data_IF_573032941253
#
_entry.id   IF_573032941253
#
_cell.length_a   1.000
_cell.length_b   1.000
_cell.length_c   1.000
_cell.angle_alpha   90.00
_cell.angle_beta   90.00
_cell.angle_gamma   90.00
#
_symmetry.space_group_name_H-M   'P 1'
#
loop_
_entity.id
_entity.type
_entity.pdbx_description
1 polymer ?
#
# COMPACT_ATOMS: atom_id res chain seq x y z
N UNK A 1 -1.05 -19.93 -6.02
CA UNK A 1 -0.63 -18.48 -6.50
C UNK A 1 -0.91 -18.28 -5.01
N UNK A 2 0.34 -16.77 -4.86
CA UNK A 2 0.29 -16.95 -3.80
C UNK A 2 -0.34 -15.21 -3.75
N UNK A 3 -0.40 -14.77 -2.28
CA UNK A 3 -0.96 -13.32 -2.10
C UNK A 3 -0.42 -12.14 -2.99
N UNK A 4 0.91 -12.17 -3.88
CA UNK A 4 1.49 -10.85 -4.31
C UNK A 4 0.94 -11.12 -5.44
N UNK A 5 0.96 -12.52 -6.10
CA UNK A 5 0.44 -12.98 -7.15
C UNK A 5 -1.18 -12.39 -7.25
N UNK A 6 -2.08 -12.71 -6.51
CA UNK A 6 -3.43 -12.55 -6.55
C UNK A 6 -3.48 -10.79 -6.40
N UNK A 7 -2.85 -9.92 -5.84
CA UNK A 7 -2.72 -9.14 -5.62
C UNK A 7 -2.23 -7.98 -7.22
N UNK A 8 -1.22 -8.00 -7.75
CA UNK A 8 -0.79 -8.15 -9.05
C UNK A 8 -1.63 -7.79 -9.52
N UNK A 9 -2.44 -9.35 -10.14
CA UNK A 9 -2.96 -9.98 -11.35
C UNK A 9 -4.72 -9.33 -10.89
N UNK A 10 -5.07 -8.94 -10.34
CA UNK A 10 -6.09 -8.43 -9.42
C UNK A 10 -6.59 -6.57 -10.15
N UNK A 11 -4.96 -6.32 -9.73
CA UNK A 11 -5.23 -4.81 -9.58
C UNK A 11 -4.99 -4.57 -11.44
N UNK A 12 -3.77 -5.41 -11.94
CA UNK A 12 -4.07 -5.34 -13.56
C UNK A 12 -5.27 -5.80 -14.36
N UNK A 13 -6.08 -6.34 -13.70
CA UNK A 13 -7.72 -6.84 -14.32
C UNK A 13 -8.40 -5.79 -14.22
N UNK A 14 -8.32 -5.06 -13.21
CA UNK A 14 -9.20 -3.76 -12.80
C UNK A 14 -8.68 -2.56 -13.84
N UNK A 15 -7.19 -2.42 -13.51
CA UNK A 15 -6.91 -1.22 -14.63
C UNK A 15 -7.22 -1.43 -16.07
N UNK A 16 -7.37 -3.01 -16.55
CA UNK A 16 -8.13 -2.93 -17.87
C UNK A 16 -9.50 -2.58 -17.98
N UNK A 17 -10.22 -2.17 -17.11
CA UNK A 17 -11.73 -2.15 -16.62
C UNK A 17 -12.43 -3.26 -16.50
N UNK A 18 -11.95 -4.43 -16.20
CA UNK A 18 -12.50 -5.91 -15.90
C UNK A 18 -13.20 -5.63 -14.89
N UNK A 19 -14.36 -6.65 -14.63
CA UNK A 19 -15.36 -6.88 -13.97
C UNK A 19 -15.50 -8.29 -13.45
N UNK A 20 -15.44 -8.54 -11.88
CA UNK A 20 -15.15 -9.92 -11.45
C UNK A 20 -16.50 -10.23 -10.95
N UNK A 21 -16.92 -11.41 -11.11
CA UNK A 21 -18.16 -11.95 -10.64
C UNK A 21 -17.84 -12.33 -8.92
N UNK A 22 -19.27 -12.42 -8.14
CA UNK A 22 -18.90 -12.40 -6.74
C UNK A 22 -18.84 -13.51 -6.58
N UNK A 23 -18.53 -15.01 -6.91
CA UNK A 23 -17.67 -16.03 -6.69
C UNK A 23 -16.27 -15.85 -6.74
N UNK A 24 -15.85 -14.60 -8.14
CA UNK A 24 -14.48 -14.56 -8.03
C UNK A 24 -13.83 -13.35 -7.32
N UNK A 25 -14.78 -12.59 -6.53
CA UNK A 25 -14.21 -11.57 -5.77
C UNK A 25 -14.05 -12.56 -4.22
N UNK A 26 -15.30 -13.12 -3.63
CA UNK A 26 -15.45 -14.42 -2.80
C UNK A 26 -13.74 -15.03 -2.37
N UNK A 27 -13.40 -15.75 -3.91
CA UNK A 27 -12.77 -16.45 -3.59
C UNK A 27 -10.97 -15.70 -3.56
N UNK A 28 -11.30 -14.52 -4.61
CA UNK A 28 -9.60 -13.50 -4.46
C UNK A 28 -9.48 -13.36 -2.50
N UNK A 29 -10.95 -12.41 -2.58
CA UNK A 29 -10.82 -12.48 -0.62
C UNK A 29 -10.33 -12.94 0.12
N UNK A 30 -10.85 -14.74 0.00
CA UNK A 30 -10.51 -15.55 0.96
C UNK A 30 -8.52 -15.81 0.56
N UNK A 31 -8.16 -16.20 -0.80
CA UNK A 31 -6.72 -15.97 -0.57
C UNK A 31 -6.24 -14.84 -0.36
N UNK A 32 -6.33 -13.82 -0.74
CA UNK A 32 -5.92 -12.36 -0.11
C UNK A 32 -5.86 -12.87 1.89
N UNK A 33 -7.19 -12.51 2.95
CA UNK A 33 -6.55 -13.10 3.87
C UNK A 33 -6.33 -14.19 4.38
N UNK A 34 -6.22 -15.11 3.74
CA UNK A 34 -5.06 -16.16 4.02
C UNK A 34 -3.26 -15.58 4.18
N UNK A 35 -3.10 -14.60 3.42
CA UNK A 35 -2.01 -13.91 3.71
C UNK A 35 -1.80 -13.07 4.78
N UNK A 36 -2.89 -13.25 5.52
CA UNK A 36 -2.85 -12.67 7.13
C UNK A 36 -1.24 -12.49 7.64
N UNK A 37 -0.37 -11.73 8.11
CA UNK A 37 0.86 -11.95 8.63
C UNK A 37 0.64 -11.91 10.21
N UNK A 38 0.86 -13.58 11.07
CA UNK A 38 1.02 -13.90 12.12
C UNK A 38 2.10 -12.93 13.52
N UNK A 39 1.69 -12.64 14.19
CA UNK A 39 2.59 -11.86 14.66
C UNK A 39 4.06 -12.29 15.92
N UNK A 40 4.49 -13.53 15.15
CA UNK A 40 5.71 -13.86 14.93
C UNK A 40 6.49 -13.37 14.08
N UNK A 41 5.64 -13.80 12.77
CA UNK A 41 6.30 -13.35 11.60
C UNK A 41 6.50 -11.84 11.32
N UNK A 42 5.55 -10.82 12.04
CA UNK A 42 5.79 -9.57 12.00
C UNK A 42 7.09 -9.07 12.93
N UNK A 43 7.10 -9.77 14.65
CA UNK A 43 8.14 -9.33 15.30
C UNK A 43 9.40 -10.01 14.51
N UNK A 44 9.91 -11.33 13.67
CA UNK A 44 11.16 -11.44 12.91
C UNK A 44 10.89 -10.60 11.62
N UNK A 45 10.58 -10.12 10.78
CA UNK A 45 10.46 -8.73 9.71
C UNK A 45 11.14 -7.34 10.60
N UNK A 46 10.31 -7.05 11.63
CA UNK A 46 10.99 -6.15 12.36
C UNK A 46 12.28 -5.80 12.92
N UNK A 47 12.66 -7.24 13.74
CA UNK A 47 13.85 -7.51 13.62
C UNK A 47 14.56 -7.24 12.60
N UNK A 48 14.33 -7.83 11.48
CA UNK A 48 15.05 -8.18 10.32
C UNK A 48 15.69 -6.71 9.63
N UNK A 49 14.73 -5.62 9.67
CA UNK A 49 14.68 -4.34 9.66
C UNK A 49 15.86 -3.29 10.30
N UNK A 50 16.26 -4.02 11.39
CA UNK A 50 16.71 -3.27 12.98
C UNK A 50 15.55 -2.17 13.23
N UNK A 51 14.16 -2.17 13.31
CA UNK A 51 12.94 -1.24 13.63
C UNK A 51 12.40 -2.66 14.98
N UNK A 52 13.08 -2.96 16.14
CA UNK A 52 12.27 -3.26 16.82
C UNK A 52 10.71 -3.03 17.25
N UNK A 53 10.35 -3.47 17.75
CA UNK A 53 8.48 -3.45 18.17
C UNK A 53 7.90 -2.25 17.14
N UNK A 54 8.56 -1.58 16.29
CA UNK A 54 8.09 -0.89 14.75
C UNK A 54 7.53 0.33 15.46
N UNK A 55 8.21 0.79 16.15
CA UNK A 55 7.78 2.29 17.47
C UNK A 55 8.86 3.03 16.78
N UNK A 56 9.62 4.07 16.36
CA UNK A 56 10.69 5.32 16.41
C UNK A 56 10.72 5.87 17.68
N UNK A 57 11.86 6.22 18.47
CA UNK A 57 11.89 7.20 19.19
C UNK A 57 10.91 9.17 19.11
N UNK A 58 10.19 9.05 17.89
CA UNK A 58 8.84 9.78 17.89
C UNK A 58 7.75 9.35 18.03
N UNK A 59 7.22 7.74 18.11
CA UNK A 59 5.99 6.63 18.32
C UNK A 59 5.60 6.78 16.77
N UNK A 60 6.69 6.96 16.14
CA UNK A 60 6.35 6.76 14.42
C UNK A 60 6.16 5.17 13.87
N UNK A 61 4.90 4.39 13.76
CA UNK A 61 5.06 2.82 13.19
C UNK A 61 5.52 3.27 11.61
N UNK A 62 6.51 2.64 11.27
CA UNK A 62 6.69 3.06 9.81
C UNK A 62 6.38 1.51 8.89
N UNK A 63 6.43 0.58 9.60
CA UNK A 63 6.12 -0.72 8.85
C UNK A 63 4.65 -1.48 8.97
N UNK A 64 4.37 -2.36 7.92
CA UNK A 64 3.13 -2.65 8.14
C UNK A 64 3.04 -3.81 9.02
N UNK A 65 1.76 -4.25 9.27
CA UNK A 65 0.85 -5.09 10.66
C UNK A 65 0.14 -5.85 9.66
N UNK A 66 -0.59 -5.67 9.28
CA UNK A 66 -1.19 -6.76 7.90
C UNK A 66 -0.94 -8.01 7.28
N UNK A 67 -0.38 -7.09 6.57
CA UNK A 67 0.97 -7.99 5.20
C UNK A 67 1.90 -7.75 4.90
N UNK A 68 2.77 -8.50 5.53
CA UNK A 68 4.62 -8.36 5.06
C UNK A 68 4.65 -9.26 4.12
N UNK A 69 5.61 -8.72 3.45
CA UNK A 69 5.97 -9.40 2.25
C UNK A 69 6.56 -10.50 2.51
N UNK A 70 6.52 -11.81 1.94
CA UNK A 70 7.08 -12.87 2.27
C UNK A 70 8.72 -12.87 1.96
N UNK A 71 9.55 -13.43 2.70
CA UNK A 71 10.69 -13.75 1.94
C UNK A 71 10.97 -14.11 0.57
N UNK A 72 11.50 -13.77 -0.33
CA UNK A 72 12.01 -14.21 -1.38
C UNK A 72 13.42 -14.25 -1.64
N UNK A 73 14.04 -14.70 -1.09
CA UNK A 73 15.28 -15.33 -0.95
C UNK A 73 16.41 -13.77 -1.16
N UNK A 74 15.94 -12.79 -0.65
CA UNK A 74 16.60 -11.90 -0.47
C UNK A 74 15.94 -10.54 -1.66
N UNK A 75 15.40 -10.88 -2.61
CA UNK A 75 14.43 -10.08 -3.97
C UNK A 75 13.26 -9.53 -3.09
N UNK A 76 13.13 -8.53 -3.29
CA UNK A 76 12.03 -7.81 -2.80
C UNK A 76 10.96 -7.79 -4.30
N UNK A 77 9.68 -7.86 -3.68
CA UNK A 77 8.01 -8.01 -4.61
C UNK A 77 8.65 -6.81 -5.41
N UNK A 78 7.88 -6.82 -7.02
CA UNK A 78 8.18 -5.58 -7.79
C UNK A 78 6.66 -4.99 -7.72
N UNK A 79 6.57 -3.62 -8.28
CA UNK A 79 5.52 -3.26 -8.05
C UNK A 79 4.31 -3.61 -8.95
N UNK A 80 2.85 -3.09 -8.95
CA UNK A 80 2.33 -3.27 -9.97
C UNK A 80 2.92 -2.53 -11.35
N UNK A 81 3.80 -1.78 -11.76
CA UNK A 81 4.03 -1.42 -12.73
C UNK A 81 5.78 -1.91 -12.87
N UNK A 82 6.37 -2.98 -12.47
CA UNK A 82 7.29 -3.59 -12.34
C UNK A 82 8.65 -3.16 -11.65
N UNK A 83 8.13 -2.14 -11.23
CA UNK A 83 9.20 -1.35 -10.52
C UNK A 83 9.50 -2.14 -9.52
N UNK A 84 11.37 -2.46 -9.21
CA UNK A 84 11.60 -3.50 -8.05
C UNK A 84 11.89 -2.26 -7.25
N UNK A 85 11.19 -2.05 -5.53
CA UNK A 85 11.27 -1.30 -4.01
C UNK A 85 13.05 -1.53 -4.05
N UNK A 86 13.79 -0.73 -3.66
CA UNK A 86 15.07 -0.66 -3.29
C UNK A 86 15.16 -0.15 -1.47
N UNK A 87 14.47 -0.10 -0.75
CA UNK A 87 14.00 0.02 0.61
C UNK A 87 13.06 -0.64 1.23
N UNK A 88 13.03 -1.03 2.50
CA UNK A 88 11.73 -2.44 3.31
C UNK A 88 10.73 -1.48 2.98
N UNK A 89 10.83 0.40 3.54
CA UNK A 89 9.77 1.07 3.66
C UNK A 89 8.72 0.74 2.24
N UNK A 90 9.62 0.97 1.82
CA UNK A 90 8.93 0.97 0.14
C UNK A 90 8.04 -0.26 -0.33
N UNK A 91 8.96 -1.25 -0.07
CA UNK A 91 8.52 -2.32 -0.28
C UNK A 91 7.44 -3.17 0.72
N UNK A 92 7.52 -3.05 2.12
CA UNK A 92 6.41 -3.53 2.41
C UNK A 92 5.04 -2.64 2.88
N UNK A 93 4.96 -1.32 2.88
CA UNK A 93 3.90 -0.61 2.90
C UNK A 93 3.68 -0.81 1.04
N UNK A 94 4.11 -0.97 0.25
CA UNK A 94 3.44 -1.56 -1.71
C UNK A 94 2.24 -2.34 -1.26
N UNK A 95 3.00 -3.58 -0.63
CA UNK A 95 2.59 -4.72 -0.42
C UNK A 95 1.55 -4.98 0.50
N UNK A 96 1.52 -4.28 1.36
CA UNK A 96 -0.07 -4.05 2.52
C UNK A 96 -0.86 -3.25 1.90
N UNK A 97 -0.50 -2.16 1.10
CA UNK A 97 -1.61 -1.23 0.86
C UNK A 97 -2.06 -1.76 -0.07
N UNK A 98 -1.72 -2.22 -0.84
CA UNK A 98 -2.49 -2.43 -2.59
C UNK A 98 -3.09 -4.19 -1.85
N UNK A 99 -2.92 -4.26 -1.10
CA UNK A 99 -3.79 -5.71 -0.25
C UNK A 99 -5.19 -5.16 -0.14
N UNK A 100 -4.74 -4.22 1.06
CA UNK A 100 -6.57 -3.36 1.23
C UNK A 100 -6.96 -2.58 0.61
N UNK A 101 -6.59 -2.61 -0.06
CA UNK A 101 -7.06 -1.40 -1.08
C UNK A 101 -8.25 -2.72 -2.17
N UNK A 102 -7.10 -3.29 -2.28
CA UNK A 102 -8.60 -4.67 -2.86
C UNK A 102 -9.50 -5.34 -1.94
N UNK A 103 -8.80 -5.70 -0.82
CA UNK A 103 -9.73 -6.46 0.02
C UNK A 103 -11.23 -5.09 -0.03
N UNK A 104 -10.97 -4.14 0.29
CA UNK A 104 -11.81 -2.62 0.10
C UNK A 104 -12.86 -3.05 -1.23
N UNK A 105 -11.67 -2.51 -1.82
CA UNK A 105 -13.05 -2.94 -3.52
C UNK A 105 -13.52 -4.09 -3.32
N UNK A 106 -13.67 -5.23 -3.08
CA UNK A 106 -13.55 -6.64 -3.55
C UNK A 106 -15.11 -6.89 -2.26
N UNK A 107 -14.69 -6.96 -1.13
CA UNK A 107 -15.49 -7.01 -0.07
C UNK A 107 -15.50 -5.84 1.28
N UNK A 108 -16.39 -4.60 0.61
CA UNK A 108 -16.41 -3.29 1.58
C UNK A 108 -16.99 -3.52 2.74
N UNK A 109 -18.42 -4.32 2.47
CA UNK A 109 -19.21 -4.53 3.65
C UNK A 109 -18.51 -5.42 5.00
N UNK A 110 -17.50 -6.19 4.59
CA UNK A 110 -16.74 -7.08 5.55
C UNK A 110 -15.75 -6.51 6.83
N UNK A 111 -17.08 -6.55 8.23
CA UNK A 111 -16.29 -6.02 9.44
C UNK A 111 -14.32 -6.19 9.73
N UNK A 112 -13.77 -7.32 9.16
CA UNK A 112 -12.79 -7.23 9.10
C UNK A 112 -11.55 -6.52 8.03
N UNK A 113 -12.58 -6.36 7.27
CA UNK A 113 -12.07 -4.60 6.23
C UNK A 113 -12.07 -3.90 7.06
N UNK A 114 -12.87 -3.57 7.42
CA UNK A 114 -13.31 -2.03 8.08
C UNK A 114 -11.94 -1.97 9.17
N UNK A 115 -11.85 -3.13 10.03
CA UNK A 115 -10.75 -2.86 11.09
C UNK A 115 -9.58 -2.33 10.93
N UNK A 116 -8.94 -3.61 9.59
CA UNK A 116 -7.45 -3.77 9.29
C UNK A 116 -7.61 -1.85 8.57
N UNK A 117 -8.57 -1.49 7.61
CA UNK A 117 -8.21 -0.09 6.99
C UNK A 117 -7.97 0.81 8.19
N UNK A 118 -8.90 1.01 9.23
CA UNK A 118 -8.93 1.98 10.24
C UNK A 118 -7.39 1.68 11.40
N UNK A 119 -7.33 0.68 11.45
CA UNK A 119 -5.96 0.29 12.24
C UNK A 119 -4.97 0.64 10.95
N UNK A 120 -4.65 0.37 10.10
CA UNK A 120 -3.97 1.37 9.30
C UNK A 120 -3.54 2.75 8.37
N UNK A 121 -5.09 3.22 8.71
CA UNK A 121 -4.91 4.64 8.70
C UNK A 121 -4.72 5.10 9.90
N UNK A 122 -4.58 4.93 11.43
CA UNK A 122 -4.07 5.45 12.50
C UNK A 122 -2.50 5.24 12.61
N UNK A 123 -2.49 4.09 11.87
CA UNK A 123 -0.61 3.86 11.75
C UNK A 123 0.19 4.78 11.07
N UNK A 124 -0.59 5.29 9.76
CA UNK A 124 -0.33 5.76 8.51
C UNK A 124 -0.33 7.71 8.99
N UNK A 125 -0.88 7.94 9.95
CA UNK A 125 -1.27 9.23 10.25
C UNK A 125 -0.11 9.44 11.35
N UNK A 126 0.64 8.02 11.60
CA UNK A 126 1.74 8.52 12.67
C UNK A 126 3.35 8.72 11.74
N UNK A 127 3.50 8.63 10.61
CA UNK A 127 4.53 8.51 9.65
C UNK A 127 4.49 10.02 9.19
N UNK A 128 5.39 9.69 8.59
CA UNK A 128 5.78 10.68 7.03
C UNK A 128 4.84 10.88 6.04
N UNK A 129 3.94 10.24 6.15
CA UNK A 129 2.66 10.06 5.15
C UNK A 129 1.40 10.44 5.40
N UNK A 130 1.29 10.96 6.62
CA UNK A 130 0.54 12.17 7.28
C UNK A 130 0.33 13.05 7.13
N UNK A 131 1.12 14.04 7.80
CA UNK A 131 0.95 15.54 7.32
C UNK A 131 2.43 16.09 6.88
N UNK A 132 3.91 14.95 6.72
CA UNK A 132 5.07 16.04 6.66
C UNK A 132 5.14 15.90 4.61
N UNK A 133 6.07 16.66 4.96
CA UNK A 133 6.95 16.48 3.26
C UNK A 133 7.69 14.88 3.10
N UNK A 134 7.36 14.33 2.26
CA UNK A 134 8.15 13.17 2.03
C UNK A 134 8.39 13.06 0.64
N UNK A 135 8.69 13.87 -0.05
CA UNK A 135 9.31 14.08 -1.44
C UNK A 135 10.99 13.39 -1.78
N UNK A 136 11.48 13.01 -0.69
CA UNK A 136 12.80 12.39 -1.05
C UNK A 136 13.00 10.68 -1.21
N UNK A 137 13.38 10.36 -2.32
CA UNK A 137 14.32 8.93 -2.30
C UNK A 137 12.46 8.14 -2.69
N UNK A 138 12.67 7.00 -1.94
CA UNK A 138 11.21 5.81 -2.38
C UNK A 138 9.90 6.66 -1.24
N UNK A 139 10.35 7.34 -0.07
CA UNK A 139 9.29 7.77 0.94
C UNK A 139 8.12 8.63 -1.03
N UNK A 140 8.70 9.46 -1.14
CA UNK A 140 7.78 9.66 -2.67
C UNK A 140 7.01 8.78 -3.43
N UNK A 141 8.06 7.92 -3.78
CA UNK A 141 7.11 6.28 -4.27
C UNK A 141 6.32 5.79 -3.57
N UNK A 142 6.37 5.64 -2.03
CA UNK A 142 5.43 5.26 -1.07
C UNK A 142 4.08 6.27 -0.86
N UNK A 143 4.24 7.64 -1.05
CA UNK A 143 3.43 8.59 -1.12
C UNK A 143 2.36 8.28 -2.01
N UNK A 144 2.41 7.82 -3.24
CA UNK A 144 1.71 7.78 -3.80
C UNK A 144 1.21 6.62 -3.85
N UNK A 145 1.84 5.49 -3.27
CA UNK A 145 1.18 4.13 -3.10
C UNK A 145 0.00 4.62 -1.85
N UNK A 146 0.03 5.25 -0.59
CA UNK A 146 -0.81 5.85 -0.10
C UNK A 146 -1.83 6.60 -0.36
N UNK A 147 -1.59 7.53 -1.43
CA UNK A 147 -2.23 8.61 -2.02
C UNK A 147 -3.42 7.23 -2.92
N UNK A 148 -2.77 6.29 -3.03
CA UNK A 148 -3.90 5.16 -4.26
C UNK A 148 -4.67 4.83 -3.04
N UNK A 149 -4.02 4.69 -1.74
CA UNK A 149 -4.96 3.68 -0.54
C UNK A 149 -6.09 4.45 -0.14
N UNK A 150 -5.54 5.45 -0.29
CA UNK A 150 -7.00 6.87 0.63
C UNK A 150 -7.91 7.13 -0.84
N UNK A 151 -7.38 7.17 -1.80
CA UNK A 151 -8.95 7.54 -2.31
C UNK A 151 -9.47 6.59 -2.79
N UNK A 152 -9.25 5.11 -2.40
CA UNK A 152 -10.25 3.88 -2.23
C UNK A 152 -10.83 3.87 -0.81
N UNK A 153 -10.00 3.88 0.35
CA UNK A 153 -10.55 3.78 1.33
C UNK A 153 -11.20 4.75 2.50
N UNK A 154 -10.89 5.70 2.33
CA UNK A 154 -11.54 7.31 2.33
C UNK A 154 -11.30 8.33 1.77
N UNK A 155 -12.14 7.91 0.60
CA UNK A 155 -12.19 9.43 -0.27
C UNK A 155 -12.82 10.61 -0.02
N UNK A 156 -13.18 10.90 1.42
CA UNK A 156 -13.39 11.76 2.16
C UNK A 156 -12.90 12.42 2.73
N UNK A 157 -11.77 11.87 3.17
CA UNK A 157 -10.72 12.63 3.85
C UNK A 157 -9.94 13.55 2.71
N UNK A 158 -10.24 15.07 2.43
CA UNK A 158 -9.83 15.25 0.97
C UNK A 158 -8.74 16.26 1.28
N UNK A 159 -8.51 16.61 2.75
CA UNK A 159 -7.55 17.05 3.33
C UNK A 159 -6.20 16.21 3.32
N UNK A 160 -6.06 15.43 3.21
CA UNK A 160 -5.13 14.43 3.63
C UNK A 160 -5.10 13.50 1.91
N UNK A 161 -5.99 13.79 1.33
CA UNK A 161 -5.72 13.26 0.12
C UNK A 161 -5.05 14.37 -1.08
N UNK A 162 -5.43 16.00 -0.55
CA UNK A 162 -4.76 17.03 -1.25
C UNK A 162 -3.43 16.98 -0.82
N UNK A 163 -3.02 16.66 0.50
CA UNK A 163 -1.80 17.38 0.56
C UNK A 163 -0.78 15.76 0.17
N UNK A 164 -1.00 14.64 -0.27
CA UNK A 164 -0.17 13.53 -0.90
C UNK A 164 -0.65 14.06 -2.26
N UNK A 165 -1.24 14.94 -3.15
CA UNK A 165 -1.77 15.68 -4.16
C UNK A 165 -0.33 16.93 -4.51
N UNK A 166 -0.48 17.75 -3.61
CA UNK A 166 0.49 18.59 -3.26
C UNK A 166 1.72 18.09 -3.40
N UNK A 167 2.45 17.23 -2.11
CA UNK A 167 3.52 17.10 -2.27
C UNK A 167 4.04 16.37 -3.41
N UNK A 168 2.99 15.77 -4.76
CA UNK A 168 3.55 14.81 -5.60
C UNK A 168 3.70 16.01 -6.73
N UNK A 169 3.04 17.14 -6.79
CA UNK A 169 3.25 18.04 -7.52
C UNK A 169 4.55 18.56 -7.34
N UNK A 170 5.14 18.36 -6.03
CA UNK A 170 6.01 19.55 -5.68
C UNK A 170 7.66 18.92 -6.16
N UNK A 171 7.21 17.46 -6.33
CA UNK A 171 8.54 16.61 -6.17
C UNK A 171 8.88 16.24 -7.55
N UNK A 172 7.31 16.02 -8.44
CA UNK A 172 7.39 15.01 -9.18
C UNK A 172 8.37 15.39 -10.61
N UNK A 173 8.81 17.21 -10.77
CA UNK A 173 10.09 17.59 -11.37
C UNK A 173 11.57 16.68 -10.93
N UNK A 174 11.52 16.67 -9.70
CA UNK A 174 13.27 16.36 -8.73
C UNK A 174 13.36 14.59 -9.71
N UNK A 175 12.12 13.70 -10.10
CA UNK A 175 12.59 12.49 -10.43
C UNK A 175 13.04 12.18 -12.03
N UNK A 176 14.37 11.51 -11.72
CA UNK A 176 15.47 11.51 -13.03
C UNK A 176 14.63 9.83 -13.69
N UNK A 177 13.64 9.38 -13.25
CA UNK A 177 12.93 8.60 -13.88
C UNK A 177 11.19 8.83 -12.95
N UNK A 178 10.58 9.70 -13.84
CA UNK A 178 9.18 9.79 -13.64
C UNK A 178 8.06 8.97 -14.09
N UNK A 179 8.36 8.57 -14.95
CA UNK A 179 7.09 7.44 -15.60
C UNK A 179 5.85 6.60 -14.74
N UNK A 180 7.24 5.62 -14.24
CA UNK A 180 6.70 5.00 -12.59
C UNK A 180 5.94 6.13 -11.85
N UNK A 181 6.21 7.11 -11.26
CA UNK A 181 5.28 8.32 -10.39
C UNK A 181 4.28 8.54 -11.35
N UNK A 182 4.37 9.17 -12.33
CA UNK A 182 3.18 9.80 -13.14
C UNK A 182 2.16 8.29 -13.36
N UNK A 183 2.34 7.32 -13.68
CA UNK A 183 1.81 6.29 -13.70
C UNK A 183 1.10 5.88 -12.75
N UNK A 184 1.37 5.95 -11.22
CA UNK A 184 0.71 5.63 -9.98
C UNK A 184 0.10 6.61 -9.52
N UNK A 185 0.47 7.70 -9.88
CA UNK A 185 -0.20 8.92 -9.55
C UNK A 185 -1.61 9.20 -10.73
N UNK A 186 -1.43 8.78 -11.50
CA UNK A 186 -2.65 8.63 -13.18
C UNK A 186 -3.80 7.64 -11.72
N UNK A 187 -3.05 5.93 -11.63
CA UNK A 187 -4.24 5.26 -11.08
C UNK A 187 -4.87 6.17 -9.92
N UNK A 188 -4.10 7.36 -9.32
CA UNK A 188 -5.11 7.51 -7.61
C UNK A 188 -6.89 8.62 -8.41
N UNK A 189 -6.33 8.87 -9.84
CA UNK A 189 -6.88 9.89 -10.43
C UNK A 189 -8.76 9.33 -10.99
N UNK A 190 -7.77 8.19 -11.48
CA UNK A 190 -9.31 7.50 -12.54
C UNK A 190 -10.34 6.75 -11.72
N UNK A 191 -10.26 6.36 -10.31
CA UNK A 191 -11.04 6.19 -9.54
C UNK A 191 -12.04 6.37 -9.11
N UNK A 192 -12.56 7.70 -9.56
CA UNK A 192 -13.62 8.31 -9.24
C UNK A 192 -14.47 8.81 -10.32
N UNK A 193 -14.75 7.89 -11.02
CA UNK A 193 -16.05 8.04 -12.15
C UNK A 193 -16.90 6.72 -12.11
#
# INVERSE_FOLDING_TARGET
>A
MNAYEHMIKTNHYFIKGGSLSDSQKRNIVGQLFSALTEPEQAMRFYKAVKFPNNIDGHGRQMYPIFFIPPYNNGVKLKTIYNQTPKTHIFSANMYELEIIRLLCLLAPNNPNVKEIVDKTLTRLKTTCFGICDDGAGECFDTSLVVLRFLATVSPQDTNWIYGRIDNYNSHAGDRKRSWFAKWYFWLCECGHE
#
